data_IF_017097273666
#
_entry.id   IF_017097273666
#
_cell.length_a   1.000
_cell.length_b   1.000
_cell.length_c   1.000
_cell.angle_alpha   90.00
_cell.angle_beta   90.00
_cell.angle_gamma   90.00
#
_symmetry.space_group_name_H-M   'P 1'
#
loop_
_entity.id
_entity.type
_entity.pdbx_description
1 polymer ?
#
# COMPACT_ATOMS: atom_id res chain seq x y z
N UNK A 1 -5.11 -34.25 29.74
CA UNK A 1 -4.14 -33.43 30.51
C UNK A 1 -4.44 -32.51 29.63
N UNK A 2 -3.87 -32.80 27.90
CA UNK A 2 -3.38 -31.40 27.26
C UNK A 2 -4.84 -30.59 26.99
N UNK A 3 -5.68 -31.49 26.34
CA UNK A 3 -7.30 -30.98 26.47
C UNK A 3 -8.00 -30.36 27.72
N UNK A 4 -7.49 -30.85 28.49
CA UNK A 4 -8.28 -30.48 29.64
C UNK A 4 -7.38 -28.85 30.27
N UNK A 5 -6.80 -28.66 29.74
CA UNK A 5 -5.96 -27.46 30.11
C UNK A 5 -6.14 -26.19 28.97
N UNK A 6 -6.38 -26.98 27.89
CA UNK A 6 -6.54 -25.97 26.40
C UNK A 6 -7.99 -26.00 26.50
N UNK A 7 -9.34 -26.67 26.66
CA UNK A 7 -10.36 -26.16 26.54
C UNK A 7 -11.10 -25.22 27.10
N UNK A 8 -10.38 -24.83 28.60
CA UNK A 8 -11.20 -23.77 28.82
C UNK A 8 -11.00 -22.08 27.96
N UNK A 9 -10.22 -22.14 26.89
CA UNK A 9 -10.12 -21.44 26.15
C UNK A 9 -10.85 -21.12 25.11
N UNK A 10 -11.85 -20.35 25.01
CA UNK A 10 -13.35 -20.50 24.09
C UNK A 10 -13.72 -19.05 22.78
N UNK A 11 -12.76 -18.47 22.92
CA UNK A 11 -12.43 -17.27 21.71
C UNK A 11 -11.35 -17.19 21.16
N UNK A 12 -11.03 -18.41 20.77
CA UNK A 12 -9.94 -19.15 19.60
C UNK A 12 -10.50 -19.50 18.43
N UNK A 13 -10.05 -19.01 17.26
CA UNK A 13 -10.13 -19.57 16.19
C UNK A 13 -9.26 -21.05 16.26
N UNK A 14 -10.29 -22.14 14.90
CA UNK A 14 -9.58 -23.49 15.27
C UNK A 14 -7.97 -23.49 15.16
N UNK A 15 -7.10 -23.24 14.06
CA UNK A 15 -6.18 -22.92 14.01
C UNK A 15 -5.09 -22.64 15.06
N UNK A 16 -5.68 -21.34 15.62
CA UNK A 16 -5.08 -20.97 17.58
C UNK A 16 -4.90 -22.23 18.18
N UNK A 17 -6.20 -22.64 18.26
CA UNK A 17 -6.70 -24.00 19.50
C UNK A 17 -5.70 -25.12 19.05
N UNK A 18 -5.71 -25.38 17.76
CA UNK A 18 -5.03 -26.77 17.16
C UNK A 18 -3.38 -25.91 17.81
N UNK A 19 -3.22 -24.87 17.42
CA UNK A 19 -1.55 -24.53 17.69
C UNK A 19 -1.36 -24.74 19.41
N UNK A 20 -2.15 -24.55 20.31
CA UNK A 20 -2.18 -24.23 21.52
C UNK A 20 -2.40 -25.50 21.87
N UNK A 21 -2.66 -26.51 21.35
CA UNK A 21 -2.92 -27.83 21.49
C UNK A 21 -2.21 -28.90 21.28
N UNK A 22 -1.09 -28.34 20.17
CA UNK A 22 0.16 -28.99 19.69
C UNK A 22 1.61 -28.47 20.95
N UNK A 23 0.84 -27.01 20.88
CA UNK A 23 2.23 -26.41 21.78
C UNK A 23 1.91 -27.74 23.45
N UNK A 24 1.11 -27.86 23.83
CA UNK A 24 0.79 -28.71 24.90
C UNK A 24 0.96 -30.19 24.92
N UNK A 25 0.89 -30.21 23.81
CA UNK A 25 1.26 -32.17 23.56
C UNK A 25 3.18 -32.35 23.40
N UNK A 26 3.83 -31.39 22.93
CA UNK A 26 4.88 -30.90 23.11
C UNK A 26 5.49 -30.48 24.20
N UNK A 27 5.16 -30.11 24.91
CA UNK A 27 5.42 -29.99 26.02
C UNK A 27 5.24 -30.94 27.22
N UNK A 28 4.25 -31.59 26.95
CA UNK A 28 4.07 -33.08 27.64
C UNK A 28 5.22 -34.21 27.41
N UNK A 29 5.23 -34.33 26.02
CA UNK A 29 6.74 -35.42 25.46
C UNK A 29 7.56 -34.47 26.07
N UNK A 30 8.05 -33.36 26.22
CA UNK A 30 9.52 -32.67 27.46
C UNK A 30 9.49 -33.33 28.63
N UNK A 31 8.10 -33.09 29.30
CA UNK A 31 8.11 -33.23 30.32
C UNK A 31 8.24 -34.70 30.42
N UNK A 32 7.64 -35.61 29.78
CA UNK A 32 8.18 -37.20 29.54
C UNK A 32 9.57 -37.51 29.94
N UNK A 33 10.46 -37.28 29.13
CA UNK A 33 11.78 -37.61 28.25
C UNK A 33 12.73 -36.44 29.99
N UNK A 34 12.25 -35.07 30.44
CA UNK A 34 12.65 -34.68 31.63
C UNK A 34 12.23 -35.31 33.09
N UNK A 35 11.48 -36.52 33.10
CA UNK A 35 10.25 -36.60 34.00
C UNK A 35 11.56 -37.21 35.01
N UNK A 36 12.03 -37.19 36.59
CA UNK A 36 13.14 -37.74 37.43
C UNK A 36 12.36 -38.49 37.98
N UNK A 37 12.66 -40.16 38.53
CA UNK A 37 12.04 -41.02 38.97
C UNK A 37 11.29 -40.96 39.93
N UNK A 38 12.45 -39.63 40.64
CA UNK A 38 11.53 -39.37 42.09
C UNK A 38 10.33 -39.05 42.10
N UNK A 39 10.28 -38.15 41.00
CA UNK A 39 8.69 -37.24 41.04
C UNK A 39 7.61 -37.50 40.61
N UNK A 40 6.18 -37.45 40.95
CA UNK A 40 5.21 -38.16 40.06
C UNK A 40 5.08 -37.01 39.13
N UNK A 41 5.11 -38.02 38.27
CA UNK A 41 4.90 -37.68 36.69
C UNK A 41 3.67 -36.27 36.21
N UNK A 42 2.34 -36.90 36.81
CA UNK A 42 1.03 -35.62 36.73
C UNK A 42 0.95 -34.61 36.96
N UNK A 43 1.82 -34.20 38.26
CA UNK A 43 1.57 -32.55 38.82
C UNK A 43 3.11 -32.40 37.76
N UNK A 44 3.96 -32.73 37.38
CA UNK A 44 5.02 -32.13 37.19
C UNK A 44 4.46 -32.29 35.53
N UNK A 45 4.20 -33.07 34.83
CA UNK A 45 3.63 -32.84 33.59
C UNK A 45 2.68 -31.19 33.26
N UNK A 46 1.60 -31.48 34.79
CA UNK A 46 0.37 -30.48 34.39
C UNK A 46 1.34 -29.14 34.34
N UNK A 47 2.47 -28.86 35.52
CA UNK A 47 3.21 -27.62 35.68
C UNK A 47 3.49 -27.01 34.16
N UNK A 48 4.46 -28.31 33.46
CA UNK A 48 4.77 -27.96 32.10
C UNK A 48 4.29 -27.84 31.39
N UNK A 49 2.86 -28.07 30.93
CA UNK A 49 1.84 -27.77 30.08
C UNK A 49 2.03 -26.50 30.20
N UNK A 50 1.78 -26.48 31.38
CA UNK A 50 0.69 -24.53 31.74
C UNK A 50 1.79 -23.49 31.15
N UNK A 51 3.24 -23.87 31.69
CA UNK A 51 4.00 -23.16 31.85
C UNK A 51 4.19 -22.61 30.36
N UNK A 52 4.46 -23.90 29.35
CA UNK A 52 4.24 -23.63 27.95
C UNK A 52 3.45 -22.59 27.31
N UNK A 53 1.76 -22.84 28.12
CA UNK A 53 0.86 -22.45 27.41
C UNK A 53 0.82 -20.66 27.64
N UNK A 54 1.64 -20.67 28.95
CA UNK A 54 1.82 -19.26 29.46
C UNK A 54 3.13 -18.55 28.33
N UNK A 55 4.01 -19.41 27.87
CA UNK A 55 4.67 -19.02 27.03
C UNK A 55 4.43 -18.53 25.86
N UNK A 56 3.70 -19.57 24.91
CA UNK A 56 3.10 -19.11 23.91
C UNK A 56 2.45 -17.79 24.05
N UNK A 57 1.41 -17.83 24.87
CA UNK A 57 1.03 -16.38 24.58
C UNK A 57 1.57 -15.13 25.12
N UNK A 58 2.91 -15.12 25.85
CA UNK A 58 3.66 -14.21 26.07
C UNK A 58 4.87 -13.68 24.39
N UNK A 59 4.70 -14.75 24.07
CA UNK A 59 5.50 -14.97 22.35
C UNK A 59 4.17 -14.18 21.48
N UNK A 60 3.14 -14.60 22.06
CA UNK A 60 1.95 -14.36 20.74
C UNK A 60 2.06 -12.51 20.87
N UNK A 61 2.02 -12.23 22.41
CA UNK A 61 1.59 -10.74 22.31
C UNK A 61 3.33 -9.82 21.84
N UNK A 62 4.47 -10.19 22.07
CA UNK A 62 5.92 -10.01 21.81
C UNK A 62 5.62 -10.08 20.21
N UNK A 63 4.91 -10.73 19.63
CA UNK A 63 5.12 -10.89 17.79
C UNK A 63 4.19 -9.69 17.56
N UNK A 64 2.89 -9.58 18.29
CA UNK A 64 2.14 -8.67 18.22
C UNK A 64 2.29 -7.38 18.27
N UNK A 65 3.14 -7.19 18.85
CA UNK A 65 3.79 -5.62 19.34
C UNK A 65 4.93 -5.47 18.41
N UNK A 66 5.74 -6.82 17.56
CA UNK A 66 6.59 -6.52 16.67
C UNK A 66 6.07 -5.92 15.52
N UNK A 67 5.02 -7.05 15.45
CA UNK A 67 4.87 -6.74 13.83
C UNK A 67 3.24 -5.44 13.95
N UNK A 68 3.28 -4.77 12.76
CA UNK A 68 2.27 -3.92 12.06
C UNK A 68 1.23 -4.53 11.91
N UNK A 69 -0.17 -4.54 11.54
CA UNK A 69 -0.63 -4.71 10.12
C UNK A 69 -0.07 -3.83 8.67
N UNK A 70 -0.40 -4.68 7.81
CA UNK A 70 -0.20 -2.99 6.71
C UNK A 70 -0.75 -2.20 6.62
N UNK A 71 -2.61 -2.43 6.85
CA UNK A 71 -3.15 -1.59 7.25
C UNK A 71 -2.83 -0.26 8.06
N UNK A 72 -2.25 -1.12 9.65
CA UNK A 72 -1.66 0.18 10.12
C UNK A 72 -0.85 0.93 9.84
N UNK A 73 0.27 0.32 9.15
CA UNK A 73 1.09 1.21 8.16
C UNK A 73 0.78 2.22 7.04
N UNK A 74 -0.34 1.48 5.97
CA UNK A 74 -1.34 2.32 5.30
C UNK A 74 -2.30 3.40 6.51
N UNK A 75 -2.32 3.62 7.28
CA UNK A 75 -3.51 4.48 8.12
C UNK A 75 -2.10 5.43 8.71
N UNK A 76 -2.39 6.75 8.07
CA UNK A 76 -1.94 7.99 8.89
C UNK A 76 -2.47 7.75 10.22
N UNK A 77 -2.00 8.98 10.91
CA UNK A 77 -2.71 9.26 12.62
C UNK A 77 -3.88 10.03 12.59
N UNK A 78 -4.37 10.62 11.27
CA UNK A 78 -5.64 11.27 11.19
C UNK A 78 -6.25 9.98 10.81
N UNK A 79 -5.92 8.89 9.99
CA UNK A 79 -6.94 7.89 9.74
C UNK A 79 -7.16 8.05 8.47
N UNK A 80 -6.42 8.87 7.86
CA UNK A 80 -6.06 9.01 5.92
C UNK A 80 -5.43 7.27 5.72
N UNK A 81 -5.71 6.61 4.61
CA UNK A 81 -4.96 5.72 3.83
C UNK A 81 -3.78 6.20 2.92
N UNK A 82 -2.49 6.38 3.49
CA UNK A 82 -1.43 6.19 2.63
C UNK A 82 -1.39 5.40 1.61
N UNK A 83 -1.27 5.91 0.21
CA UNK A 83 -1.02 5.22 -0.33
C UNK A 83 0.58 4.49 -1.09
N UNK A 84 1.36 3.72 -0.44
CA UNK A 84 2.28 3.24 -0.34
C UNK A 84 3.27 3.96 -2.01
N UNK A 85 3.96 4.02 -2.09
CA UNK A 85 4.69 4.52 -3.25
C UNK A 85 5.30 3.79 -4.10
N UNK A 86 5.06 2.20 -3.50
CA UNK A 86 5.24 0.73 -4.33
C UNK A 86 3.87 0.36 -4.82
N UNK A 87 2.92 1.00 -4.95
CA UNK A 87 1.55 0.83 -5.53
C UNK A 87 1.56 1.94 -6.83
N UNK A 88 2.41 3.19 -6.68
CA UNK A 88 2.45 3.76 -7.58
C UNK A 88 3.17 3.04 -8.99
N UNK A 89 3.53 1.72 -9.27
CA UNK A 89 3.32 0.67 -9.93
C UNK A 89 2.10 0.01 -10.04
N UNK A 90 1.09 0.89 -10.64
CA UNK A 90 0.29 0.44 -11.36
C UNK A 90 0.29 0.91 -12.40
N UNK A 91 1.47 0.20 -13.07
CA UNK A 91 2.17 -0.09 -14.69
C UNK A 91 1.57 -1.56 -14.90
N UNK A 92 0.43 -2.07 -14.00
CA UNK A 92 0.26 -3.56 -14.71
C UNK A 92 -0.81 -3.05 -15.78
N UNK A 93 -0.50 -3.22 -16.95
CA UNK A 93 -1.17 -3.21 -18.22
C UNK A 93 -2.36 -2.07 -18.34
N UNK A 94 -2.21 -1.25 -18.68
CA UNK A 94 -3.25 -0.77 -19.97
C UNK A 94 -3.34 -1.89 -21.07
N UNK A 95 -4.56 -2.17 -21.15
CA UNK A 95 -5.51 -2.94 -22.15
C UNK A 95 -4.70 -2.43 -23.60
N UNK A 96 -4.46 -2.60 -24.22
CA UNK A 96 -4.31 -2.58 -25.98
C UNK A 96 -4.79 -1.55 -26.36
N UNK A 97 -6.27 -1.82 -25.98
CA UNK A 97 -7.11 -0.17 -26.28
C UNK A 97 -6.78 0.92 -25.41
N UNK A 98 -6.16 0.91 -24.42
CA UNK A 98 -6.01 1.96 -23.26
C UNK A 98 -4.52 2.50 -24.21
N UNK A 99 -3.85 1.79 -24.80
CA UNK A 99 -2.32 1.90 -24.94
C UNK A 99 -2.50 2.85 -26.13
N UNK A 100 -3.35 2.54 -27.39
CA UNK A 100 -3.43 2.83 -28.07
C UNK A 100 -4.34 4.12 -28.25
N UNK A 101 -4.93 4.49 -27.02
CA UNK A 101 -6.13 5.90 -26.61
C UNK A 101 -5.15 6.68 -26.13
N UNK A 102 -4.17 6.19 -25.62
CA UNK A 102 -3.17 7.23 -24.90
C UNK A 102 -2.03 7.60 -25.95
N UNK A 103 -1.77 6.98 -27.27
CA UNK A 103 -0.93 7.18 -28.24
C UNK A 103 -1.61 8.02 -28.98
N UNK A 104 -2.95 7.77 -29.56
CA UNK A 104 -3.85 8.45 -30.15
C UNK A 104 -4.10 10.11 -29.52
N UNK A 105 -4.13 10.10 -28.59
CA UNK A 105 -4.64 11.27 -27.49
C UNK A 105 -2.93 12.29 -27.26
N UNK A 106 -2.30 11.79 -27.41
CA UNK A 106 -0.85 12.16 -27.00
C UNK A 106 -0.39 12.88 -28.70
N UNK A 107 -0.91 11.88 -29.58
CA UNK A 107 -0.25 12.25 -31.13
C UNK A 107 -1.57 13.66 -31.46
N UNK A 108 -2.59 13.27 -30.72
CA UNK A 108 -3.40 15.00 -31.16
C UNK A 108 -3.18 16.40 -30.46
N UNK A 109 -2.57 15.88 -29.22
CA UNK A 109 -2.39 16.87 -28.67
C UNK A 109 -0.97 17.58 -29.11
N UNK A 110 -0.38 16.94 -30.04
CA UNK A 110 0.60 17.53 -30.24
C UNK A 110 0.44 17.78 -32.16
N UNK A 111 0.02 17.39 -32.59
CA UNK A 111 -0.84 18.25 -33.64
C UNK A 111 -1.48 19.51 -33.56
N UNK A 112 -2.59 19.38 -32.33
CA UNK A 112 -2.75 21.03 -31.71
C UNK A 112 -2.01 22.10 -31.02
N UNK A 113 -1.10 21.15 -30.36
CA UNK A 113 0.15 22.28 -30.06
C UNK A 113 0.50 23.13 -31.55
N UNK A 114 1.12 22.04 -32.91
CA UNK A 114 1.37 22.52 -34.31
C UNK A 114 0.55 23.53 -35.11
N UNK A 115 -0.68 23.20 -35.12
CA UNK A 115 -1.49 23.80 -35.29
C UNK A 115 -2.13 25.39 -34.16
N UNK A 116 -1.90 25.45 -33.22
CA UNK A 116 -1.95 26.62 -32.25
C UNK A 116 -1.19 27.92 -32.52
N UNK A 117 -1.93 28.89 -31.90
CA UNK A 117 -1.34 30.11 -32.22
C UNK A 117 0.23 30.24 -31.24
N UNK A 118 0.60 30.97 -31.25
CA UNK A 118 2.41 30.75 -30.61
C UNK A 118 2.10 30.49 -28.91
N UNK A 119 1.15 31.05 -28.19
CA UNK A 119 0.57 31.57 -26.89
C UNK A 119 0.21 30.39 -26.75
N UNK A 120 -0.83 29.88 -27.53
CA UNK A 120 -1.52 28.21 -27.36
C UNK A 120 -0.39 27.31 -26.95
N UNK A 121 0.74 27.17 -28.16
CA UNK A 121 1.87 26.40 -27.99
C UNK A 121 2.71 26.21 -26.93
N UNK A 122 2.79 27.70 -26.47
CA UNK A 122 4.02 27.94 -25.12
C UNK A 122 2.64 27.33 -23.79
N UNK A 123 1.56 27.87 -24.05
CA UNK A 123 0.71 27.31 -22.69
C UNK A 123 0.79 25.78 -22.69
N UNK A 124 0.55 24.51 -24.21
CA UNK A 124 0.63 23.40 -23.80
C UNK A 124 1.75 23.10 -23.35
N UNK A 125 2.64 23.22 -23.78
CA UNK A 125 4.17 22.81 -23.34
C UNK A 125 4.54 23.37 -22.10
N UNK A 126 4.25 23.94 -21.36
CA UNK A 126 4.16 24.92 -19.83
C UNK A 126 3.33 23.90 -19.22
N UNK A 127 2.12 23.53 -19.73
CA UNK A 127 1.23 22.14 -18.77
C UNK A 127 2.18 21.19 -18.74
N UNK A 128 2.46 20.33 -20.08
CA UNK A 128 3.48 19.33 -20.15
C UNK A 128 4.66 19.49 -18.79
N UNK A 129 5.63 20.58 -19.02
CA UNK A 129 6.13 20.71 -17.95
C UNK A 129 5.94 20.87 -16.74
N UNK A 130 4.47 21.26 -16.18
CA UNK A 130 4.46 20.60 -14.91
C UNK A 130 3.78 19.40 -14.63
N UNK A 131 3.46 19.18 -15.66
CA UNK A 131 3.40 17.83 -15.14
C UNK A 131 3.99 17.14 -15.06
N UNK A 132 5.49 17.30 -15.56
CA UNK A 132 6.65 16.32 -15.26
C UNK A 132 7.41 17.53 -13.87
N UNK A 133 6.81 18.16 -13.04
CA UNK A 133 7.01 18.88 -11.82
C UNK A 133 7.89 20.01 -11.77
N UNK A 134 7.45 20.40 -12.82
CA UNK A 134 8.30 22.22 -12.67
C UNK A 134 7.02 23.25 -12.64
N UNK A 135 7.82 24.05 -11.58
CA UNK A 135 7.08 25.03 -11.10
C UNK A 135 6.69 26.24 -12.45
N UNK A 136 5.68 27.07 -12.58
CA UNK A 136 5.62 27.97 -13.34
C UNK A 136 6.61 29.05 -12.94
N UNK A 137 7.76 28.99 -12.18
CA UNK A 137 8.83 30.07 -11.89
C UNK A 137 9.67 29.26 -13.02
N UNK A 138 9.97 28.10 -12.95
CA UNK A 138 11.07 27.46 -13.43
C UNK A 138 10.80 27.43 -15.02
N UNK A 139 9.69 27.47 -15.66
CA UNK A 139 9.24 27.77 -17.02
C UNK A 139 9.72 28.71 -17.47
N UNK A 140 8.86 29.90 -16.55
CA UNK A 140 9.15 31.52 -17.28
C UNK A 140 10.85 31.36 -17.06
N UNK A 141 11.80 30.72 -16.34
CA UNK A 141 13.35 30.90 -16.77
C UNK A 141 13.58 30.65 -17.58
N UNK A 142 13.08 29.33 -17.66
CA UNK A 142 13.17 28.86 -19.58
C UNK A 142 12.86 29.52 -20.48
N UNK A 143 11.74 30.62 -20.33
CA UNK A 143 11.35 31.17 -21.99
C UNK A 143 11.47 32.81 -21.52
N UNK A 144 12.56 32.98 -20.46
CA UNK A 144 12.85 34.99 -20.03
C UNK A 144 11.70 35.77 -20.36
N UNK A 145 10.44 35.01 -19.37
CA UNK A 145 9.20 36.12 -19.37
C UNK A 145 9.20 35.79 -17.95
N UNK A 146 8.14 36.91 -17.28
CA UNK A 146 7.64 36.99 -16.03
C UNK A 146 6.49 35.65 -16.20
N UNK A 147 6.98 34.67 -14.51
CA UNK A 147 5.66 33.71 -14.36
C UNK A 147 4.45 34.00 -14.50
N UNK A 148 3.80 35.35 -14.62
CA UNK A 148 2.81 35.25 -15.34
C UNK A 148 1.96 35.51 -16.69
N UNK A 149 2.89 35.48 -17.08
CA UNK A 149 3.26 34.80 -18.76
C UNK A 149 2.69 33.57 -18.84
N UNK A 150 3.13 32.73 -18.11
CA UNK A 150 3.26 31.60 -18.32
C UNK A 150 1.91 31.19 -17.78
N UNK A 151 1.52 31.24 -16.76
CA UNK A 151 -0.23 31.44 -16.07
C UNK A 151 -1.14 31.77 -17.05
N UNK A 152 -0.91 32.69 -17.49
CA UNK A 152 -1.48 33.18 -18.44
C UNK A 152 -1.98 32.24 -19.76
N UNK A 153 -0.97 31.79 -20.38
CA UNK A 153 -0.97 30.90 -21.67
C UNK A 153 -1.31 29.68 -21.07
N UNK A 154 -0.97 28.81 -19.74
CA UNK A 154 -1.69 27.58 -19.05
C UNK A 154 -3.06 28.04 -19.26
N UNK A 155 -3.40 28.94 -18.71
CA UNK A 155 -5.01 29.21 -18.55
C UNK A 155 -5.72 29.25 -20.14
N UNK A 156 -4.88 30.21 -21.22
CA UNK A 156 -5.16 29.81 -22.51
C UNK A 156 -5.97 28.39 -22.87
N UNK A 157 -4.80 27.70 -22.56
CA UNK A 157 -4.57 26.69 -23.20
C UNK A 157 -5.64 25.60 -22.66
N UNK A 158 -5.63 25.47 -21.13
CA UNK A 158 -6.99 24.91 -20.47
C UNK A 158 -7.98 25.07 -20.66
N UNK A 159 -8.20 26.42 -21.46
CA UNK A 159 -9.99 26.77 -21.93
C UNK A 159 -10.00 26.22 -22.96
N UNK A 160 -8.77 26.43 -23.77
CA UNK A 160 -9.19 25.42 -25.36
C UNK A 160 -9.32 24.73 -25.37
N UNK A 161 -8.20 23.31 -24.63
CA UNK A 161 -8.43 22.30 -24.66
C UNK A 161 -9.65 21.20 -23.74
N UNK A 162 -10.05 22.28 -22.86
CA UNK A 162 -11.46 21.53 -22.38
C UNK A 162 -12.80 21.71 -23.38
N UNK A 163 -12.48 22.94 -24.36
CA UNK A 163 -13.54 23.03 -25.37
C UNK A 163 -13.63 21.93 -26.33
N UNK A 164 -12.32 20.91 -26.37
CA UNK A 164 -11.99 20.66 -27.76
C UNK A 164 -12.75 19.23 -27.71
N UNK A 165 -13.89 18.86 -28.30
CA UNK A 165 -14.67 17.76 -28.39
C UNK A 165 -13.70 16.43 -28.90
N UNK A 166 -12.89 16.67 -29.61
CA UNK A 166 -12.15 15.44 -30.39
C UNK A 166 -10.98 14.96 -29.27
N UNK A 167 -10.75 16.12 -28.02
CA UNK A 167 -9.62 15.61 -27.19
C UNK A 167 -10.53 14.91 -26.06
N UNK A 168 -11.81 15.71 -25.78
CA UNK A 168 -12.22 14.80 -24.76
C UNK A 168 -12.98 13.20 -24.83
N UNK A 169 -13.52 12.91 -26.63
CA UNK A 169 -13.77 11.84 -27.07
C UNK A 169 -12.94 10.83 -26.59
N UNK A 170 -11.33 11.18 -26.91
CA UNK A 170 -10.18 10.46 -27.23
C UNK A 170 -9.47 10.15 -25.59
N UNK A 171 -9.88 10.83 -24.51
CA UNK A 171 -10.16 10.66 -23.45
C UNK A 171 -11.09 10.26 -22.09
N UNK A 172 -12.31 9.60 -22.84
CA UNK A 172 -13.59 9.64 -21.99
C UNK A 172 -13.52 7.87 -22.19
#
# INVERSE_FOLDING_TARGET
MVRSLTRSFSHLSQDEFDELTQTGYLALCNAAMKCSPTQPFPPYARAAIRNAIYDYWRDCEKRKNAFCSLDALLTAEDGSTYEPEFMLQKTDTLSPEQAVLLEESASYLKRLECAGSNHLKKGIVSLRLQQSGYTSAEVAKIYGVPSNHVRAWQSKARKQLRQDQELYALLA
#
